data_IF_669987819511
#
_entry.id   IF_669987819511
#
_cell.length_a   1.000
_cell.length_b   1.000
_cell.length_c   1.000
_cell.angle_alpha   90.00
_cell.angle_beta   90.00
_cell.angle_gamma   90.00
#
_symmetry.space_group_name_H-M   'P 1'
#
loop_
_entity.id
_entity.type
_entity.pdbx_description
1 polymer ?
#
# COMPACT_ATOMS: atom_id res chain seq x y z
N UNK A 1 25.36 18.07 3.89
CA UNK A 1 23.56 18.00 3.47
C UNK A 1 24.09 16.44 3.02
N UNK A 2 22.82 15.40 3.64
CA UNK A 2 23.31 14.19 2.39
C UNK A 2 22.28 13.13 3.34
N UNK A 3 20.68 13.34 2.82
CA UNK A 3 19.95 12.35 3.46
C UNK A 3 20.43 11.36 2.21
N UNK A 4 20.70 9.73 3.26
CA UNK A 4 20.68 8.49 2.65
C UNK A 4 19.46 7.72 2.82
N UNK A 5 19.18 7.88 1.56
CA UNK A 5 17.53 6.51 1.26
C UNK A 5 18.30 5.39 1.52
N UNK A 6 18.57 5.02 3.09
CA UNK A 6 19.37 3.77 3.31
C UNK A 6 18.62 2.62 4.11
N UNK A 7 17.67 1.70 3.10
CA UNK A 7 17.13 0.38 4.56
C UNK A 7 15.76 0.17 3.79
N UNK A 8 15.26 -1.00 3.94
CA UNK A 8 14.12 -0.77 3.33
C UNK A 8 13.34 -1.32 4.67
N UNK A 9 12.55 0.19 5.43
CA UNK A 9 12.20 -0.18 6.68
C UNK A 9 10.52 -1.04 6.90
N UNK A 10 11.46 -2.13 7.50
CA UNK A 10 9.91 -3.10 8.17
C UNK A 10 8.70 -2.57 8.47
N UNK A 11 7.36 -3.19 8.01
CA UNK A 11 6.23 -2.45 9.03
C UNK A 11 6.00 -2.62 10.26
N UNK A 12 6.41 -1.54 11.42
CA UNK A 12 6.85 -1.83 12.73
C UNK A 12 5.07 -1.78 13.20
N UNK A 13 4.78 -2.39 14.65
CA UNK A 13 3.78 -2.38 15.39
C UNK A 13 2.81 -0.80 15.15
N UNK A 14 3.32 0.48 14.80
CA UNK A 14 2.23 1.15 14.61
C UNK A 14 2.12 1.13 13.06
N UNK A 15 2.83 0.81 12.22
CA UNK A 15 2.46 0.69 11.16
C UNK A 15 1.35 -0.36 10.93
N UNK A 16 1.54 -1.26 11.71
CA UNK A 16 0.10 -2.43 11.73
C UNK A 16 -0.87 -2.14 12.24
N UNK A 17 -0.95 -1.09 13.30
CA UNK A 17 -1.87 -0.82 13.86
C UNK A 17 -3.44 0.26 13.10
N UNK A 18 -2.08 1.18 12.44
CA UNK A 18 -2.55 2.30 11.72
C UNK A 18 -2.92 1.73 10.53
N UNK A 19 -2.31 0.56 9.91
CA UNK A 19 -2.93 0.16 8.54
C UNK A 19 -4.47 -0.57 9.05
N UNK A 20 -4.20 -1.46 10.32
CA UNK A 20 -5.37 -2.10 10.38
C UNK A 20 -6.96 -1.41 11.11
N UNK A 21 -6.77 -0.06 11.46
CA UNK A 21 -7.62 1.01 11.72
C UNK A 21 -8.40 1.96 11.06
N UNK A 22 -7.87 2.04 9.88
CA UNK A 22 -7.96 3.03 9.13
C UNK A 22 -8.30 2.31 7.19
N UNK A 23 -9.11 3.79 6.42
CA UNK A 23 -9.11 3.62 5.36
C UNK A 23 -7.82 3.80 4.59
N UNK A 24 -7.38 2.91 4.30
CA UNK A 24 -5.44 3.22 3.27
C UNK A 24 -6.38 3.55 1.90
N UNK A 25 -4.91 4.28 1.49
CA UNK A 25 -5.06 4.87 0.19
C UNK A 25 -4.09 3.89 -0.82
N UNK A 26 -4.36 3.24 -2.26
CA UNK A 26 -3.67 2.21 -2.76
C UNK A 26 -2.98 3.05 -3.91
N UNK A 27 -2.23 3.07 -4.11
CA UNK A 27 -1.71 3.99 -5.15
C UNK A 27 -0.92 3.30 -6.52
N UNK A 28 -1.00 2.97 -7.21
CA UNK A 28 -0.58 2.41 -8.88
C UNK A 28 -0.28 3.63 -9.77
N UNK A 29 0.66 2.89 -10.84
CA UNK A 29 0.57 3.77 -11.97
C UNK A 29 0.83 2.76 -13.13
N UNK A 30 -0.12 3.59 -14.15
CA UNK A 30 0.68 2.51 -15.44
C UNK A 30 2.06 2.35 -16.20
N UNK A 31 2.72 1.53 -17.05
CA UNK A 31 3.79 1.72 -17.23
C UNK A 31 4.27 3.17 -17.90
N UNK A 32 3.03 3.66 -18.61
CA UNK A 32 3.38 5.18 -19.57
C UNK A 32 3.21 6.18 -17.75
N UNK A 33 3.13 6.16 -16.74
CA UNK A 33 3.18 6.11 -15.40
C UNK A 33 1.78 7.35 -15.36
N UNK A 34 0.89 6.68 -15.79
CA UNK A 34 -0.33 7.43 -15.38
C UNK A 34 -1.04 7.19 -13.67
N UNK A 35 -1.72 8.13 -13.25
CA UNK A 35 -1.89 7.61 -11.65
C UNK A 35 -2.89 7.00 -11.48
N UNK A 36 -3.10 6.17 -10.39
CA UNK A 36 -4.01 6.35 -9.72
C UNK A 36 -4.82 5.31 -8.67
N UNK A 37 -5.41 6.07 -7.67
CA UNK A 37 -5.39 5.96 -6.17
C UNK A 37 -6.46 5.51 -6.03
N UNK A 38 -6.81 4.41 -5.16
CA UNK A 38 -8.21 4.13 -4.58
C UNK A 38 -7.88 3.75 -2.87
N UNK A 39 -9.20 4.36 -2.33
CA UNK A 39 -9.62 3.75 -1.00
C UNK A 39 -9.71 2.45 -0.87
N UNK A 40 -8.87 1.86 0.19
CA UNK A 40 -9.33 0.48 0.65
C UNK A 40 -9.46 0.28 2.23
N UNK A 41 -10.62 -0.39 2.50
CA UNK A 41 -11.35 -0.23 3.90
C UNK A 41 -10.90 -1.78 4.69
N UNK A 42 -10.35 -2.85 3.75
CA UNK A 42 -9.59 -3.47 4.09
C UNK A 42 -8.78 -3.89 3.94
N UNK A 43 -7.38 -3.83 5.05
CA UNK A 43 -6.20 -3.82 4.84
C UNK A 43 -5.70 -5.05 6.06
N UNK A 44 -4.90 -5.81 6.01
CA UNK A 44 -4.49 -6.91 7.11
C UNK A 44 -3.08 -6.96 6.99
N UNK A 45 -2.27 -6.24 7.92
CA UNK A 45 -0.71 -6.73 7.94
C UNK A 45 -0.85 -8.19 8.54
N UNK A 46 -0.14 -9.19 7.72
CA UNK A 46 0.58 -10.39 7.39
C UNK A 46 1.60 -10.91 8.34
N UNK A 47 2.65 -9.93 7.69
CA UNK A 47 3.69 -10.02 8.73
C UNK A 47 4.75 -8.40 8.76
N UNK A 48 5.91 -8.69 8.62
CA UNK A 48 6.76 -7.30 9.18
C UNK A 48 7.31 -6.77 7.54
N UNK A 49 6.55 -7.82 6.39
CA UNK A 49 6.77 -7.54 4.70
C UNK A 49 5.75 -7.08 3.94
N UNK A 50 4.88 -7.90 4.84
CA UNK A 50 3.14 -8.39 3.45
C UNK A 50 1.77 -7.91 4.43
N UNK A 51 1.53 -6.87 3.23
CA UNK A 51 -0.17 -6.48 3.38
C UNK A 51 -1.12 -7.50 3.00
N UNK A 52 -2.30 -7.55 3.07
CA UNK A 52 -3.63 -8.27 2.65
C UNK A 52 -4.19 -7.59 2.26
N UNK A 53 -4.61 -7.16 1.12
CA UNK A 53 -5.73 -6.06 0.18
C UNK A 53 -6.62 -7.00 -0.37
N UNK A 54 -8.19 -6.66 0.24
CA UNK A 54 -9.04 -7.49 -0.06
C UNK A 54 -9.73 -6.69 -1.57
N UNK A 55 -9.80 -7.30 -2.84
CA UNK A 55 -10.32 -6.64 -4.12
C UNK A 55 -11.72 -7.00 -3.69
N UNK A 56 -12.77 -6.14 -3.58
CA UNK A 56 -13.62 -5.38 -3.81
C UNK A 56 -13.92 -4.64 -4.86
N UNK A 57 -13.60 -5.34 -6.46
CA UNK A 57 -14.12 -4.56 -7.37
C UNK A 57 -13.12 -3.33 -8.07
N UNK A 58 -11.18 -3.93 -7.73
CA UNK A 58 -10.48 -3.05 -8.16
C UNK A 58 -9.93 -3.36 -9.35
N UNK A 59 -11.11 -3.23 -10.52
CA UNK A 59 -10.65 -3.23 -12.12
C UNK A 59 -9.97 -2.63 -12.79
N UNK A 60 -10.13 -1.44 -12.56
CA UNK A 60 -9.20 -0.55 -12.94
C UNK A 60 -7.64 -0.35 -12.35
N UNK A 61 -7.61 -0.83 -11.33
CA UNK A 61 -5.86 -1.13 -10.34
C UNK A 61 -5.32 -2.23 -10.67
N UNK A 62 -6.42 -3.57 -11.14
CA UNK A 62 -5.57 -4.70 -11.36
C UNK A 62 -4.81 -4.91 -13.03
N UNK A 63 -5.55 -3.70 -14.23
CA UNK A 63 -4.91 -3.50 -15.51
C UNK A 63 -4.29 -2.81 -15.56
N UNK A 64 -3.69 -2.05 -14.35
CA UNK A 64 -2.39 -1.24 -14.40
C UNK A 64 -1.25 -1.44 -13.28
N UNK A 65 -1.92 -2.68 -12.63
CA UNK A 65 -0.63 -2.93 -12.03
C UNK A 65 0.32 -4.34 -12.66
#
# INVERSE_FOLDING_TARGET
MWFRWGGVKMIDAEMKEVLSRNICYFATSTKDGKPNVIPVGLVEPIDDSRILLVDVKMNKTRKKS
#
